data_IF_427367101564
#
_entry.id   IF_427367101564
#
_cell.length_a   1.000
_cell.length_b   1.000
_cell.length_c   1.000
_cell.angle_alpha   90.00
_cell.angle_beta   90.00
_cell.angle_gamma   90.00
#
_symmetry.space_group_name_H-M   'P 1'
#
loop_
_entity.id
_entity.type
_entity.pdbx_description
1 polymer ?
#
# COMPACT_ATOMS: atom_id res chain seq x y z
N UNK A 1 -33.73 -53.25 78.02
CA UNK A 1 -31.93 -53.09 77.67
C UNK A 1 -32.51 -52.75 75.83
N UNK A 2 -32.27 -51.64 75.27
CA UNK A 2 -32.27 -51.65 74.32
C UNK A 2 -31.22 -50.61 73.64
N UNK A 3 -29.75 -50.64 73.08
CA UNK A 3 -28.73 -50.05 72.47
C UNK A 3 -29.32 -50.04 71.04
N UNK A 4 -29.52 -48.41 70.34
CA UNK A 4 -30.36 -47.69 69.08
C UNK A 4 -28.79 -47.60 68.32
N UNK A 5 -27.92 -48.23 67.76
CA UNK A 5 -27.17 -47.84 67.40
C UNK A 5 -27.10 -46.80 66.10
N UNK A 6 -26.69 -45.86 65.91
CA UNK A 6 -27.12 -44.46 64.65
C UNK A 6 -25.68 -44.62 63.63
N UNK A 7 -26.59 -45.34 62.68
CA UNK A 7 -25.60 -45.24 61.35
C UNK A 7 -25.45 -43.66 60.41
N UNK A 8 -24.21 -42.84 60.91
CA UNK A 8 -23.88 -42.51 60.35
C UNK A 8 -23.67 -42.07 58.69
N UNK A 9 -24.62 -41.52 57.99
CA UNK A 9 -23.95 -41.70 56.28
C UNK A 9 -23.12 -40.46 56.08
N UNK A 10 -22.10 -41.02 55.55
CA UNK A 10 -20.65 -40.03 55.53
C UNK A 10 -21.65 -39.41 53.34
N UNK A 11 -21.84 -38.12 53.89
CA UNK A 11 -22.23 -38.18 52.17
C UNK A 11 -20.96 -37.28 51.56
N UNK A 12 -19.98 -38.12 50.18
CA UNK A 12 -18.91 -37.95 49.74
C UNK A 12 -19.33 -36.91 48.43
N UNK A 13 -18.79 -35.49 48.85
CA UNK A 13 -19.24 -34.31 48.09
C UNK A 13 -18.19 -34.49 47.41
N UNK A 14 -18.07 -34.98 45.74
CA UNK A 14 -17.41 -34.95 44.46
C UNK A 14 -17.51 -33.65 44.12
N UNK A 15 -16.15 -32.89 44.66
CA UNK A 15 -15.57 -31.95 43.73
C UNK A 15 -15.28 -31.83 42.66
N UNK A 16 -16.13 -31.46 41.39
CA UNK A 16 -16.02 -31.90 40.05
C UNK A 16 -15.10 -30.29 39.54
N UNK A 17 -13.48 -30.78 39.50
CA UNK A 17 -12.69 -29.57 39.50
C UNK A 17 -12.65 -29.27 37.92
N UNK A 18 -13.66 -28.49 36.98
CA UNK A 18 -13.33 -28.09 35.65
C UNK A 18 -11.96 -27.68 35.53
N UNK A 19 -11.26 -28.71 34.94
CA UNK A 19 -10.06 -27.80 34.40
C UNK A 19 -10.50 -26.79 32.83
N UNK A 20 -10.17 -25.46 33.88
CA UNK A 20 -9.85 -24.77 31.97
C UNK A 20 -9.07 -24.89 31.66
N UNK A 21 -8.78 -25.71 30.15
CA UNK A 21 -7.40 -25.98 29.79
C UNK A 21 -7.45 -24.62 29.10
N UNK A 22 -6.77 -23.70 29.54
CA UNK A 22 -6.22 -22.76 28.67
C UNK A 22 -5.31 -23.38 27.69
N UNK A 23 -5.94 -22.74 25.94
CA UNK A 23 -5.19 -23.45 25.00
C UNK A 23 -3.72 -22.10 24.97
N UNK A 24 -2.57 -23.17 25.62
CA UNK A 24 -1.28 -21.92 25.03
C UNK A 24 -0.99 -21.41 23.83
N UNK A 25 -1.00 -20.47 24.13
CA UNK A 25 -0.87 -19.51 22.61
C UNK A 25 0.25 -20.10 21.31
N UNK A 26 -0.30 -20.88 20.18
CA UNK A 26 0.91 -21.37 19.86
C UNK A 26 1.71 -20.22 19.26
N UNK A 27 3.05 -20.19 18.90
CA UNK A 27 3.97 -19.56 18.59
C UNK A 27 3.26 -19.04 17.13
N UNK A 28 3.63 -18.13 16.75
CA UNK A 28 3.34 -17.28 15.25
C UNK A 28 4.95 -17.85 14.53
N UNK A 29 4.52 -18.63 14.00
CA UNK A 29 5.72 -18.82 13.43
C UNK A 29 5.48 -17.57 11.99
N UNK A 30 6.15 -16.71 12.03
CA UNK A 30 6.49 -15.81 11.18
C UNK A 30 7.67 -16.38 10.33
N UNK A 31 7.08 -16.80 8.95
CA UNK A 31 7.31 -17.09 7.91
C UNK A 31 7.78 -15.93 7.17
N UNK A 32 9.35 -15.95 7.41
CA UNK A 32 10.61 -15.04 6.99
C UNK A 32 10.29 -14.75 5.28
N UNK A 33 10.11 -13.71 4.93
CA UNK A 33 9.43 -13.21 3.26
C UNK A 33 10.61 -13.22 3.17
N UNK A 34 10.75 -14.14 1.49
CA UNK A 34 11.60 -14.36 0.78
C UNK A 34 12.63 -13.14 0.71
N UNK A 35 13.68 -12.54 0.36
CA UNK A 35 14.45 -11.51 0.15
C UNK A 35 14.71 -11.34 -1.14
N UNK A 36 14.08 -9.95 -1.37
CA UNK A 36 14.06 -9.62 -2.40
C UNK A 36 15.69 -10.04 -3.82
N UNK A 37 15.21 -10.99 -4.58
CA UNK A 37 16.87 -10.61 -5.53
C UNK A 37 17.14 -9.84 -6.10
N UNK A 38 19.14 -9.47 -6.01
CA UNK A 38 19.51 -8.51 -6.29
C UNK A 38 18.98 -8.63 -8.33
N UNK A 39 19.65 -10.07 -8.59
CA UNK A 39 18.76 -10.22 -10.15
C UNK A 39 17.46 -9.87 -10.33
N UNK A 40 16.39 -10.06 -9.30
CA UNK A 40 15.15 -9.15 -9.81
C UNK A 40 15.06 -7.92 -9.75
N UNK A 41 15.73 -7.19 -8.68
CA UNK A 41 15.96 -5.87 -8.99
C UNK A 41 16.71 -5.46 -10.21
N UNK A 42 17.86 -5.65 -10.60
CA UNK A 42 18.54 -5.60 -12.30
C UNK A 42 17.62 -5.72 -13.30
N UNK A 43 17.00 -7.21 -13.29
CA UNK A 43 16.32 -7.35 -14.51
C UNK A 43 15.18 -6.29 -14.80
N UNK A 44 14.38 -5.96 -13.98
CA UNK A 44 13.61 -4.66 -13.80
C UNK A 44 14.10 -3.39 -14.71
N UNK A 45 14.74 -2.81 -13.49
CA UNK A 45 15.71 -1.73 -13.72
C UNK A 45 15.98 -1.90 -15.00
N UNK A 46 16.50 -2.27 -16.44
CA UNK A 46 16.27 -1.89 -17.82
C UNK A 46 14.86 -2.06 -18.40
N UNK A 47 14.20 -2.61 -18.00
CA UNK A 47 12.91 -2.66 -19.01
C UNK A 47 12.11 -1.31 -18.19
N UNK A 48 12.31 -0.94 -17.17
CA UNK A 48 11.88 0.02 -16.71
C UNK A 48 11.87 1.54 -17.32
N UNK A 49 13.87 1.72 -17.21
CA UNK A 49 14.36 2.52 -17.85
C UNK A 49 13.83 2.82 -19.34
N UNK A 50 13.97 1.69 -20.18
CA UNK A 50 13.51 1.90 -21.54
C UNK A 50 11.91 2.31 -21.40
N UNK A 51 11.41 1.73 -21.04
CA UNK A 51 9.81 1.90 -20.60
C UNK A 51 9.27 3.69 -20.49
N UNK A 52 10.05 4.54 -19.46
CA UNK A 52 10.05 6.23 -19.27
C UNK A 52 10.88 6.70 -20.36
N UNK A 53 11.77 6.02 -21.60
CA UNK A 53 12.06 6.75 -22.64
C UNK A 53 11.74 8.23 -22.83
N UNK A 54 12.22 9.09 -22.82
CA UNK A 54 11.48 10.18 -24.04
C UNK A 54 10.38 11.15 -23.01
N UNK A 55 10.05 10.53 -21.85
CA UNK A 55 9.17 11.22 -20.92
C UNK A 55 9.70 11.85 -19.62
N UNK A 56 9.04 12.75 -19.07
CA UNK A 56 9.08 13.30 -17.99
C UNK A 56 9.43 12.27 -16.63
N UNK A 57 9.15 11.11 -16.37
CA UNK A 57 9.71 10.57 -15.83
C UNK A 57 10.91 10.09 -14.93
N UNK A 58 11.08 10.21 -13.68
CA UNK A 58 12.49 9.24 -13.69
C UNK A 58 12.32 8.13 -12.64
N UNK A 59 13.27 7.41 -12.31
CA UNK A 59 13.25 5.93 -12.07
C UNK A 59 14.13 6.18 -11.13
N UNK A 60 14.11 5.58 -9.45
CA UNK A 60 15.23 5.34 -8.32
C UNK A 60 14.71 4.25 -7.70
N UNK A 61 16.03 3.36 -7.32
CA UNK A 61 15.99 2.56 -6.50
C UNK A 61 15.37 2.97 -4.94
N UNK A 62 14.27 2.30 -4.12
CA UNK A 62 14.20 2.15 -2.97
C UNK A 62 13.95 1.35 -2.10
N UNK A 63 15.08 1.01 -1.33
CA UNK A 63 15.49 -0.64 -1.09
C UNK A 63 14.97 -1.48 -1.08
N UNK A 64 13.41 -2.07 -1.35
CA UNK A 64 13.12 -3.12 -1.86
C UNK A 64 11.90 -3.10 -3.15
N UNK A 65 12.20 -1.92 -3.59
CA UNK A 65 11.23 -1.10 -4.94
C UNK A 65 12.10 -0.53 -5.55
N UNK A 66 11.50 -0.50 -6.82
CA UNK A 66 11.76 0.39 -7.83
C UNK A 66 10.16 1.76 -7.69
N UNK A 67 10.89 3.16 -7.73
CA UNK A 67 10.16 3.79 -7.75
C UNK A 67 10.02 5.19 -8.93
N UNK A 68 8.81 5.10 -9.93
CA UNK A 68 8.59 5.71 -10.62
C UNK A 68 8.19 7.26 -10.66
N UNK A 69 8.79 8.44 -10.61
CA UNK A 69 8.11 9.76 -10.23
C UNK A 69 7.89 9.74 -11.54
N UNK A 70 6.34 10.71 -11.73
CA UNK A 70 5.56 11.50 -12.55
C UNK A 70 5.60 13.02 -11.67
N UNK A 71 6.19 13.73 -12.38
CA UNK A 71 5.49 14.83 -12.14
C UNK A 71 4.51 15.67 -12.19
N UNK A 72 3.46 16.09 -11.64
CA UNK A 72 2.10 16.17 -11.90
C UNK A 72 2.02 17.15 -13.16
N UNK A 73 2.63 18.20 -12.84
CA UNK A 73 2.61 19.21 -14.15
C UNK A 73 2.92 19.26 -15.28
N UNK A 74 3.55 18.31 -15.85
CA UNK A 74 4.05 17.65 -16.83
C UNK A 74 3.14 16.38 -17.41
N UNK A 75 2.43 15.60 -16.14
CA UNK A 75 1.75 14.26 -16.10
C UNK A 75 0.01 14.71 -16.73
N UNK A 76 -0.23 15.85 -15.91
CA UNK A 76 -1.70 16.10 -15.89
C UNK A 76 -1.96 17.22 -16.79
N UNK A 77 -3.33 17.38 -17.45
CA UNK A 77 -3.71 18.82 -17.41
C UNK A 77 -4.17 19.78 -16.56
N UNK A 78 -3.55 20.73 -16.63
CA UNK A 78 -3.72 22.43 -15.77
C UNK A 78 -5.14 22.97 -15.91
N UNK A 79 -5.92 22.55 -16.24
CA UNK A 79 -6.94 22.71 -16.32
C UNK A 79 -8.42 21.92 -16.10
N UNK A 80 -7.91 20.68 -16.04
CA UNK A 80 -8.37 19.22 -15.74
C UNK A 80 -7.12 18.73 -14.61
N UNK A 81 -6.96 19.02 -13.31
CA UNK A 81 -5.95 18.16 -12.56
C UNK A 81 -5.92 17.09 -12.62
N UNK A 82 -6.50 15.77 -12.55
CA UNK A 82 -6.70 15.07 -12.25
C UNK A 82 -6.88 13.97 -13.71
N UNK A 83 -6.74 14.71 -14.72
CA UNK A 83 -6.89 13.85 -16.50
C UNK A 83 -5.29 13.94 -16.92
N UNK A 84 -5.14 12.76 -17.19
CA UNK A 84 -3.87 12.20 -17.81
C UNK A 84 -3.66 12.94 -19.26
N UNK A 85 -2.43 13.68 -19.01
CA UNK A 85 -1.88 13.80 -20.58
C UNK A 85 -1.74 13.52 -21.32
N UNK A 86 -2.37 12.94 -22.79
CA UNK A 86 -1.79 12.25 -23.71
C UNK A 86 -0.81 11.50 -24.01
N UNK A 87 0.11 12.40 -23.76
CA UNK A 87 1.89 12.09 -23.55
C UNK A 87 2.50 11.07 -22.59
N UNK A 88 1.77 10.92 -21.61
CA UNK A 88 2.01 10.13 -20.67
C UNK A 88 1.31 8.76 -20.52
N UNK A 89 0.58 8.41 -21.66
CA UNK A 89 -0.26 7.19 -21.63
C UNK A 89 0.53 6.03 -22.15
N UNK A 90 1.35 6.27 -23.41
CA UNK A 90 2.54 5.41 -23.48
C UNK A 90 3.18 4.86 -22.50
N UNK A 91 4.38 5.85 -22.04
CA UNK A 91 5.11 5.13 -20.49
C UNK A 91 4.79 4.57 -19.72
N UNK A 92 3.21 4.82 -19.03
CA UNK A 92 2.50 4.18 -18.02
C UNK A 92 2.28 2.83 -19.02
N UNK A 93 1.43 3.01 -19.82
CA UNK A 93 1.46 1.44 -20.77
C UNK A 93 2.39 0.85 -20.42
N UNK A 94 3.84 1.22 -20.83
CA UNK A 94 4.42 0.19 -20.98
C UNK A 94 4.80 -0.47 -19.61
N UNK A 95 5.20 0.66 -18.75
CA UNK A 95 4.79 -0.41 -17.73
C UNK A 95 4.43 -1.31 -17.38
N UNK A 96 2.73 -0.74 -17.39
CA UNK A 96 1.74 -1.90 -17.37
C UNK A 96 2.15 -3.00 -17.59
N UNK A 97 2.61 -3.05 -18.79
CA UNK A 97 2.65 -4.59 -19.70
C UNK A 97 3.95 -5.02 -19.05
N UNK A 98 4.89 -4.17 -18.78
CA UNK A 98 5.94 -5.40 -17.91
C UNK A 98 5.92 -5.91 -16.97
N UNK A 99 4.66 -4.74 -16.08
CA UNK A 99 3.80 -5.81 -14.64
C UNK A 99 2.94 -7.33 -14.93
N UNK A 100 1.60 -6.81 -16.00
CA UNK A 100 1.54 -7.62 -16.39
C UNK A 100 1.88 -9.08 -16.78
N UNK A 101 2.97 -8.82 -17.58
CA UNK A 101 3.88 -10.30 -18.16
C UNK A 101 4.53 -10.77 -16.81
N UNK A 102 4.54 -10.03 -15.65
CA UNK A 102 5.29 -10.76 -14.30
C UNK A 102 4.85 -10.67 -13.36
N UNK A 103 4.14 -12.10 -13.10
CA UNK A 103 3.23 -12.25 -11.59
C UNK A 103 3.53 -12.35 -10.63
N UNK A 104 4.89 -12.45 -10.62
CA UNK A 104 5.51 -12.07 -9.08
C UNK A 104 5.31 -10.18 -8.84
N UNK A 105 4.56 -9.88 -9.53
CA UNK A 105 5.15 -8.47 -9.27
C UNK A 105 3.74 -7.56 -9.18
N UNK A 106 4.01 -6.44 -7.94
CA UNK A 106 2.74 -5.75 -7.88
C UNK A 106 3.02 -3.83 -7.63
N UNK A 107 2.35 -3.24 -7.70
CA UNK A 107 2.40 -1.71 -7.56
C UNK A 107 1.15 -1.13 -6.33
N UNK A 108 2.10 -0.18 -6.17
CA UNK A 108 1.17 0.63 -5.07
C UNK A 108 1.26 2.21 -6.09
N UNK A 109 0.34 2.77 -6.28
CA UNK A 109 0.44 4.12 -6.48
C UNK A 109 -0.04 5.21 -5.95
N UNK A 110 1.00 6.08 -5.20
CA UNK A 110 0.92 7.18 -4.62
C UNK A 110 0.58 8.76 -5.12
N UNK A 111 -0.19 9.07 -5.59
CA UNK A 111 -0.72 10.36 -5.40
C UNK A 111 -0.12 11.40 -4.29
N UNK A 112 0.56 12.63 -4.60
CA UNK A 112 1.04 13.50 -3.73
C UNK A 112 -0.13 15.06 -4.15
N UNK A 113 -0.17 15.65 -3.82
CA UNK A 113 -0.61 17.06 -3.93
C UNK A 113 -0.22 17.55 -2.45
N UNK A 114 0.09 19.23 -2.43
CA UNK A 114 0.00 20.11 -1.95
C UNK A 114 -0.44 21.29 -1.92
N UNK A 115 -1.44 21.38 -1.42
CA UNK A 115 -2.55 22.73 -1.94
C UNK A 115 -2.16 23.75 -0.36
N UNK A 116 -1.86 25.04 -0.52
CA UNK A 116 -1.91 25.25 0.71
C UNK A 116 -3.22 25.72 1.43
N UNK A 117 -3.24 25.21 2.58
CA UNK A 117 -4.21 25.50 3.64
C UNK A 117 -5.20 24.58 3.24
N UNK A 118 -5.45 23.65 2.35
CA UNK A 118 -6.79 22.70 2.12
C UNK A 118 -6.14 21.47 1.93
N UNK A 119 -6.37 20.40 3.12
CA UNK A 119 -5.59 19.30 3.24
C UNK A 119 -6.60 18.09 2.34
N UNK A 120 -8.02 18.61 2.64
CA UNK A 120 -9.47 18.20 1.93
C UNK A 120 -9.18 17.72 0.47
N UNK A 121 -8.67 19.03 -0.25
CA UNK A 121 -8.65 19.34 -1.66
C UNK A 121 -7.26 18.51 -2.01
N UNK A 122 -6.45 18.77 -1.22
CA UNK A 122 -4.46 18.43 -1.49
C UNK A 122 -4.85 16.85 -1.64
N UNK A 123 -5.70 15.86 -0.81
CA UNK A 123 -6.05 14.49 -0.81
C UNK A 123 -6.96 14.24 -1.66
N UNK A 124 -8.11 14.92 -2.14
CA UNK A 124 -9.01 14.23 -3.07
C UNK A 124 -8.54 14.72 -4.61
N UNK A 125 -7.30 15.69 -4.81
CA UNK A 125 -6.67 15.95 -5.86
C UNK A 125 -5.43 14.78 -5.86
N UNK A 126 -4.77 14.42 -4.74
CA UNK A 126 -3.78 13.34 -5.20
C UNK A 126 -4.25 11.59 -5.49
N UNK A 127 -5.77 11.77 -4.93
CA UNK A 127 -6.66 10.24 -4.65
C UNK A 127 -7.12 10.14 -6.62
N UNK A 128 -7.26 11.40 -6.97
CA UNK A 128 -7.45 11.71 -8.53
C UNK A 128 -6.64 10.94 -9.22
N UNK A 129 -5.33 11.55 -8.92
CA UNK A 129 -4.64 11.38 -9.77
C UNK A 129 -3.88 9.72 -9.60
N UNK A 130 -3.88 9.96 -8.82
CA UNK A 130 -3.67 8.02 -8.27
C UNK A 130 -4.18 7.03 -8.97
N UNK A 131 -5.61 7.31 -8.68
CA UNK A 131 -6.66 6.61 -9.49
C UNK A 131 -6.59 6.73 -11.50
N UNK A 132 -6.45 8.08 -11.73
CA UNK A 132 -6.14 8.11 -13.41
C UNK A 132 -5.02 7.22 -13.91
N UNK A 133 -4.12 7.49 -13.38
CA UNK A 133 -2.77 6.58 -13.56
C UNK A 133 -3.35 4.73 -13.25
N UNK A 134 -3.67 3.84 -11.92
CA UNK A 134 -3.97 3.04 -11.49
C UNK A 134 -5.49 2.34 -12.93
N UNK A 135 -6.00 3.30 -13.25
CA UNK A 135 -7.12 3.10 -14.50
C UNK A 135 -6.46 2.46 -16.05
N UNK A 136 -5.02 3.03 -16.09
CA UNK A 136 -4.19 2.58 -16.89
C UNK A 136 -3.64 0.93 -16.99
N UNK A 137 -3.15 0.95 -15.83
CA UNK A 137 -2.59 0.04 -15.22
C UNK A 137 -3.78 -1.28 -15.15
N UNK A 138 -5.43 -0.89 -15.03
CA UNK A 138 -6.20 -1.86 -15.16
C UNK A 138 -6.47 -2.10 -16.86
N UNK A 139 -6.74 -0.87 -17.47
CA UNK A 139 -6.71 -1.13 -18.60
C UNK A 139 -6.00 -1.88 -19.82
N UNK A 140 -4.60 -1.63 -19.05
CA UNK A 140 -3.53 -2.93 -19.40
C UNK A 140 -3.47 -4.16 -19.52
N UNK A 141 -4.37 -4.96 -18.37
CA UNK A 141 -4.87 -6.05 -18.07
C UNK A 141 -3.99 -6.27 -16.50
N UNK A 142 -3.81 -5.30 -15.91
CA UNK A 142 -3.24 -5.76 -14.71
C UNK A 142 -4.09 -5.84 -13.73
N UNK A 143 -3.85 -6.94 -12.98
CA UNK A 143 -4.89 -7.57 -11.76
C UNK A 143 -5.21 -6.61 -10.60
N UNK A 144 -6.22 -6.59 -10.16
CA UNK A 144 -6.56 -5.81 -9.09
C UNK A 144 -6.29 -5.87 -7.46
N UNK A 145 -5.85 -7.58 -7.47
CA UNK A 145 -5.18 -8.07 -6.32
C UNK A 145 -3.60 -7.16 -6.43
N UNK A 146 -2.70 -7.06 -7.55
CA UNK A 146 -1.78 -6.57 -7.79
C UNK A 146 -1.71 -5.50 -7.92
N UNK A 147 -2.35 -4.41 -7.76
CA UNK A 147 -2.36 -3.34 -7.70
C UNK A 147 -3.51 -2.34 -6.67
N UNK A 148 -2.54 -0.90 -5.79
CA UNK A 148 -3.55 -0.49 -4.97
C UNK A 148 -2.88 0.65 -4.84
N UNK A 149 -3.91 2.02 -4.96
CA UNK A 149 -3.04 3.40 -5.38
C UNK A 149 -4.23 3.81 -4.38
N UNK A 150 -3.44 5.09 -3.73
CA UNK A 150 -3.81 5.84 -2.79
C UNK A 150 -3.66 7.56 -2.63
N UNK A 151 -4.28 8.37 -2.13
CA UNK A 151 -4.05 9.91 -2.22
C UNK A 151 -3.41 10.05 -1.07
N UNK A 152 -2.06 10.64 -0.60
CA UNK A 152 -1.29 10.94 0.57
C UNK A 152 -1.60 12.70 0.57
N UNK A 153 -2.07 13.43 -0.18
CA UNK A 153 -2.33 14.93 0.11
C UNK A 153 -1.44 15.37 0.25
N UNK A 154 -0.66 16.48 1.43
CA UNK A 154 0.16 16.80 1.99
C UNK A 154 1.38 16.10 2.57
N UNK A 155 0.96 14.76 2.96
CA UNK A 155 1.86 13.96 3.34
C UNK A 155 3.09 13.44 2.20
N UNK A 156 4.30 13.07 2.99
CA UNK A 156 5.45 13.41 2.43
C UNK A 156 6.35 13.77 1.26
N UNK A 157 6.13 15.31 1.75
CA UNK A 157 6.59 16.42 1.36
C UNK A 157 8.50 16.32 0.94
N UNK A 158 8.61 16.29 -0.07
CA UNK A 158 9.95 16.28 -0.36
C UNK A 158 10.45 17.64 -0.79
N UNK A 159 9.65 18.82 -0.23
CA UNK A 159 10.38 20.12 -0.08
C UNK A 159 9.54 20.83 1.01
N UNK A 160 10.20 21.71 2.41
CA UNK A 160 8.99 21.96 3.16
C UNK A 160 8.54 23.10 3.13
N UNK A 161 9.12 23.64 1.83
CA UNK A 161 8.39 24.83 1.40
C UNK A 161 6.98 24.40 0.48
N UNK A 162 5.64 25.02 1.19
CA UNK A 162 4.41 24.88 0.72
C UNK A 162 4.35 24.69 -1.00
N UNK A 163 3.50 24.14 -1.29
CA UNK A 163 3.28 24.51 -3.10
C UNK A 163 4.18 24.52 -3.69
N UNK A 164 5.51 23.86 -3.27
CA UNK A 164 6.46 23.20 -4.18
C UNK A 164 6.30 22.59 -5.34
N UNK A 165 6.72 22.38 -6.16
CA UNK A 165 6.44 21.75 -7.66
C UNK A 165 7.08 20.30 -7.63
N UNK A 166 7.95 19.93 -6.91
CA UNK A 166 8.19 18.48 -6.43
C UNK A 166 7.27 17.79 -5.59
N UNK A 167 6.62 18.62 -4.45
CA UNK A 167 5.46 17.89 -3.99
C UNK A 167 4.54 17.38 -4.65
N UNK A 168 4.22 17.85 -5.85
CA UNK A 168 2.84 17.71 -6.56
C UNK A 168 3.40 16.51 -7.92
N UNK A 169 3.42 15.23 -7.14
CA UNK A 169 3.81 14.27 -8.64
C UNK A 169 3.09 12.99 -7.88
N UNK A 170 3.22 11.74 -8.76
CA UNK A 170 2.48 10.51 -8.84
C UNK A 170 3.47 9.91 -8.60
N UNK A 171 4.00 8.94 -7.27
CA UNK A 171 4.59 7.88 -7.65
C UNK A 171 4.47 6.70 -7.92
N UNK A 172 4.74 5.58 -8.99
CA UNK A 172 4.41 4.57 -8.93
C UNK A 172 5.33 3.39 -8.08
N UNK A 173 5.07 2.38 -7.12
CA UNK A 173 6.28 1.67 -6.75
C UNK A 173 5.93 0.52 -6.84
N UNK A 174 6.85 -0.14 -7.95
CA UNK A 174 7.02 -1.72 -8.09
C UNK A 174 8.05 -2.24 -7.23
N UNK A 175 7.44 -3.03 -6.64
CA UNK A 175 7.86 -4.52 -5.77
C UNK A 175 7.45 -5.41 -6.40
N UNK A 176 8.27 -6.98 -5.55
CA UNK A 176 7.24 -7.99 -5.54
C UNK A 176 6.34 -8.15 -4.38
N UNK A 177 5.22 -9.15 -5.11
CA UNK A 177 4.21 -9.21 -5.10
C UNK A 177 4.10 -9.87 -3.07
N UNK A 178 4.89 -10.60 -2.81
CA UNK A 178 5.21 -11.30 -1.22
C UNK A 178 5.52 -9.47 -0.51
N UNK A 179 6.13 -8.84 -0.95
CA UNK A 179 6.32 -7.22 -0.27
C UNK A 179 5.27 -6.06 -0.16
N UNK A 180 4.21 -6.28 -0.92
CA UNK A 180 3.04 -5.39 -1.05
C UNK A 180 2.88 -4.85 -0.02
N UNK A 181 2.71 -5.92 1.07
CA UNK A 181 2.02 -5.60 2.44
C UNK A 181 3.04 -4.81 3.28
N UNK A 182 4.44 -5.00 3.48
CA UNK A 182 5.21 -4.32 3.89
C UNK A 182 5.50 -2.23 3.29
N UNK A 183 5.43 -2.85 2.09
CA UNK A 183 5.47 -1.13 1.45
C UNK A 183 3.82 -0.44 2.01
N UNK A 184 3.31 -1.28 1.76
CA UNK A 184 1.54 -0.27 2.00
C UNK A 184 2.20 -0.39 3.80
N UNK A 185 2.26 -0.87 4.35
CA UNK A 185 2.54 -0.73 6.00
C UNK A 185 2.83 0.39 5.87
N UNK A 186 3.91 0.77 5.65
CA UNK A 186 5.24 2.27 5.50
C UNK A 186 3.81 3.44 5.11
N UNK A 187 3.08 3.34 4.39
CA UNK A 187 2.03 4.57 3.88
C UNK A 187 0.82 4.35 4.44
N UNK A 188 0.34 3.26 5.19
CA UNK A 188 -1.18 2.95 5.86
C UNK A 188 -1.69 4.06 6.64
N UNK A 189 -0.71 4.16 7.65
CA UNK A 189 -0.85 4.80 8.73
C UNK A 189 -1.35 6.66 8.30
N UNK A 190 -0.38 7.09 7.28
CA UNK A 190 -0.24 8.27 7.12
C UNK A 190 -2.12 8.30 6.30
N UNK A 191 -2.22 7.53 5.59
CA UNK A 191 -3.50 7.21 4.83
C UNK A 191 -4.58 7.28 5.45
N UNK A 192 -5.04 6.27 6.24
CA UNK A 192 -6.17 6.44 7.62
C UNK A 192 -6.44 7.79 8.09
N UNK A 193 -4.90 8.28 8.08
CA UNK A 193 -4.83 9.50 9.10
C UNK A 193 -5.71 10.16 8.33
N UNK A 194 -5.67 10.61 7.06
CA UNK A 194 -5.80 11.62 5.67
C UNK A 194 -7.13 11.49 5.66
N UNK A 195 -7.92 10.34 5.33
CA UNK A 195 -8.84 10.24 5.32
C UNK A 195 -9.81 10.51 6.81
N UNK A 196 -9.75 10.15 7.81
CA UNK A 196 -10.22 10.72 9.04
C UNK A 196 -10.55 12.31 9.11
N UNK A 197 -9.42 12.97 8.60
CA UNK A 197 -9.11 14.85 8.11
C UNK A 197 -9.93 14.85 7.24
N UNK A 198 -10.56 14.11 6.34
CA UNK A 198 -11.34 14.62 5.57
C UNK A 198 -12.47 14.63 5.56
N UNK A 199 -13.41 13.38 6.44
CA UNK A 199 -14.63 12.92 6.85
C UNK A 199 -14.88 13.67 8.28
N UNK A 200 -14.30 14.36 9.13
CA UNK A 200 -14.77 15.15 9.98
C UNK A 200 -15.16 16.53 9.61
N UNK A 201 -14.95 16.75 8.43
CA UNK A 201 -15.55 17.95 7.70
C UNK A 201 -16.68 18.67 6.89
#
# INVERSE_FOLDING_TARGET
MNRKIYQWALISVSSVLAACSAKKPQPVVYLEKPAISAQWMSNKEALLLESIKGSPFTLHKQDNAWVVTAPAQQAFNADRPNLLMPAMLRPITRIAKILEASPDTSVLILGHSDRANDDSASHKLSAGRAGAVASIFRLSGLKRDRMMHLGMGSSFMLEQRKSALKNHRVEIIITQHAQMQDVMATYHPVYVRQLALTQAR
#
